data_IF_089001004663
#
_entry.id   IF_089001004663
#
_cell.length_a   1.000
_cell.length_b   1.000
_cell.length_c   1.000
_cell.angle_alpha   90.00
_cell.angle_beta   90.00
_cell.angle_gamma   90.00
#
_symmetry.space_group_name_H-M   'P 1'
#
loop_
_entity.id
_entity.type
_entity.pdbx_description
1 polymer ?
#
# COMPACT_ATOMS: atom_id res chain seq x y z
N UNK A 1 -17.35 -31.81 83.15
CA UNK A 1 -16.78 -32.66 82.51
C UNK A 1 -15.34 -31.92 81.92
N UNK A 2 -14.08 -32.12 82.60
CA UNK A 2 -13.27 -33.21 81.91
C UNK A 2 -12.40 -32.72 80.71
N UNK A 3 -10.98 -32.40 80.09
CA UNK A 3 -9.96 -32.32 81.26
C UNK A 3 -8.86 -32.22 80.48
N UNK A 4 -7.95 -31.70 80.84
CA UNK A 4 -6.16 -31.60 80.17
C UNK A 4 -5.76 -30.59 79.36
N UNK A 5 -5.02 -29.78 79.94
CA UNK A 5 -3.66 -30.12 80.60
C UNK A 5 -2.35 -30.86 79.29
N UNK A 6 -1.22 -30.27 78.67
CA UNK A 6 -0.59 -29.17 78.73
C UNK A 6 0.86 -29.83 78.15
N UNK A 7 1.65 -28.26 78.03
CA UNK A 7 3.15 -28.26 77.96
C UNK A 7 3.53 -28.78 77.08
N UNK A 8 4.28 -27.56 75.66
CA UNK A 8 5.55 -27.51 76.34
C UNK A 8 6.92 -28.54 75.79
N UNK A 9 7.35 -27.73 74.86
CA UNK A 9 9.32 -28.02 74.48
C UNK A 9 9.69 -28.18 73.59
N UNK A 10 10.37 -26.83 73.01
CA UNK A 10 11.31 -26.98 72.12
C UNK A 10 12.38 -27.75 72.30
N UNK A 11 13.43 -28.46 71.39
CA UNK A 11 14.45 -27.10 70.86
C UNK A 11 14.89 -27.94 69.54
N UNK A 12 15.82 -27.09 68.85
CA UNK A 12 17.11 -27.10 68.16
C UNK A 12 17.32 -28.78 67.33
N UNK A 13 17.37 -28.31 65.84
CA UNK A 13 18.34 -29.09 65.18
C UNK A 13 18.81 -28.83 64.18
N UNK A 14 19.85 -27.87 64.02
CA UNK A 14 21.15 -27.89 63.40
C UNK A 14 21.99 -28.74 62.77
N UNK A 15 22.40 -28.61 62.18
CA UNK A 15 22.66 -29.10 60.59
C UNK A 15 23.21 -30.32 59.78
N UNK A 16 23.35 -30.28 58.54
CA UNK A 16 24.35 -31.05 57.28
C UNK A 16 24.66 -29.86 56.85
N UNK A 17 26.07 -30.09 56.85
CA UNK A 17 27.20 -29.62 56.24
C UNK A 17 26.84 -29.61 54.85
N UNK A 18 27.42 -28.57 54.06
CA UNK A 18 27.80 -27.84 52.51
C UNK A 18 28.42 -29.16 51.95
N UNK A 19 27.41 -28.63 50.55
CA UNK A 19 28.62 -28.59 49.17
C UNK A 19 27.95 -28.25 47.80
N UNK A 20 28.78 -27.61 47.24
CA UNK A 20 29.01 -26.93 45.78
C UNK A 20 27.95 -26.05 45.04
N UNK A 21 27.97 -24.94 45.01
CA UNK A 21 28.20 -23.82 43.44
C UNK A 21 27.16 -24.14 42.87
N UNK A 22 27.00 -22.64 42.69
CA UNK A 22 26.28 -22.76 41.11
C UNK A 22 27.09 -20.63 41.29
N UNK A 23 27.74 -20.74 41.03
CA UNK A 23 27.99 -18.91 40.94
C UNK A 23 27.67 -18.94 39.40
N UNK A 24 26.32 -18.16 39.05
CA UNK A 24 26.35 -18.20 37.54
C UNK A 24 26.64 -16.70 37.48
N UNK A 25 27.05 -16.26 36.44
CA UNK A 25 27.97 -15.04 35.78
C UNK A 25 26.71 -13.67 35.63
N UNK A 26 27.40 -12.87 36.53
CA UNK A 26 26.93 -11.51 36.37
C UNK A 26 26.57 -11.05 34.54
N UNK A 27 25.17 -10.00 34.41
CA UNK A 27 24.99 -9.55 33.08
C UNK A 27 26.28 -8.77 32.42
N UNK A 28 26.58 -9.37 31.54
CA UNK A 28 27.25 -8.07 30.35
C UNK A 28 26.87 -6.76 30.49
N UNK A 29 27.75 -5.55 30.89
CA UNK A 29 27.62 -4.33 30.68
C UNK A 29 27.19 -3.82 28.98
N UNK A 30 26.24 -3.04 29.55
CA UNK A 30 25.89 -1.74 27.76
C UNK A 30 27.23 -1.41 27.42
N UNK A 31 27.30 -1.53 25.78
CA UNK A 31 28.44 -1.05 25.24
C UNK A 31 27.73 0.02 24.85
N UNK A 32 28.44 0.99 24.93
CA UNK A 32 28.13 2.16 24.27
C UNK A 32 29.23 2.33 22.74
N UNK A 33 28.36 2.44 22.00
CA UNK A 33 29.10 2.25 20.45
C UNK A 33 30.01 3.56 20.40
N UNK A 34 30.84 2.74 19.94
CA UNK A 34 32.21 4.17 19.33
C UNK A 34 32.13 5.54 18.69
N UNK A 35 32.35 6.57 18.63
CA UNK A 35 32.35 7.35 17.72
C UNK A 35 33.09 6.45 16.13
N UNK A 36 32.07 6.81 14.98
CA UNK A 36 33.10 5.98 14.13
C UNK A 36 34.31 7.20 13.67
N UNK A 37 35.56 6.80 13.58
CA UNK A 37 36.51 7.35 12.85
C UNK A 37 36.17 7.51 11.13
N UNK A 38 37.07 8.43 10.68
CA UNK A 38 36.77 8.51 8.91
C UNK A 38 37.59 7.79 8.47
N UNK A 39 36.83 6.98 7.51
CA UNK A 39 38.02 6.08 6.66
C UNK A 39 38.53 6.44 5.81
N UNK A 40 39.54 6.57 5.14
CA UNK A 40 40.64 6.40 4.50
C UNK A 40 40.02 5.29 3.01
N UNK A 41 40.42 6.71 2.50
CA UNK A 41 40.23 6.02 0.78
C UNK A 41 40.82 4.74 0.84
N UNK A 42 40.08 3.97 0.04
CA UNK A 42 40.02 2.84 -0.94
C UNK A 42 39.76 2.64 -2.14
N UNK A 43 40.40 2.90 -3.26
CA UNK A 43 40.07 2.59 -4.46
C UNK A 43 39.17 1.46 -4.99
N UNK A 44 38.02 1.11 -5.34
CA UNK A 44 37.13 -0.24 -5.45
C UNK A 44 36.50 0.18 -7.08
N UNK A 45 37.50 -0.55 -8.25
CA UNK A 45 36.79 -0.78 -9.27
C UNK A 45 35.87 -0.01 -9.88
N UNK A 46 36.64 0.48 -11.57
CA UNK A 46 35.64 0.51 -12.32
C UNK A 46 35.36 -0.37 -13.34
N UNK A 47 33.55 -0.71 -13.24
CA UNK A 47 33.08 -0.90 -14.20
C UNK A 47 31.81 -1.59 -14.00
N UNK A 48 30.66 -0.63 -14.45
CA UNK A 48 29.26 -1.03 -15.75
C UNK A 48 27.89 -1.06 -14.43
N UNK A 49 27.18 -0.17 -14.86
CA UNK A 49 26.08 -0.21 -14.08
C UNK A 49 25.47 1.53 -14.35
N UNK A 50 25.23 1.22 -15.04
CA UNK A 50 24.21 3.04 -15.17
C UNK A 50 23.64 2.91 -14.18
N UNK A 51 23.71 4.27 -13.26
CA UNK A 51 22.57 4.71 -12.10
C UNK A 51 21.62 5.58 -13.29
N UNK A 52 20.35 4.88 -12.97
CA UNK A 52 19.26 5.70 -14.02
C UNK A 52 18.88 6.71 -13.30
N UNK A 53 19.90 7.71 -13.68
CA UNK A 53 19.19 9.08 -13.24
C UNK A 53 17.70 10.06 -13.25
N UNK A 54 16.75 9.08 -13.36
CA UNK A 54 15.31 9.72 -13.22
C UNK A 54 14.32 8.71 -12.32
N UNK A 55 14.67 7.97 -11.13
CA UNK A 55 13.81 7.61 -10.51
C UNK A 55 13.13 8.13 -9.68
N UNK A 56 13.33 9.43 -9.53
CA UNK A 56 12.04 10.51 -8.60
C UNK A 56 11.86 11.66 -9.47
N UNK A 57 10.80 11.38 -9.27
CA UNK A 57 9.95 12.30 -9.86
C UNK A 57 9.44 13.82 -8.89
N UNK A 58 9.82 13.52 -7.60
CA UNK A 58 9.56 14.77 -6.35
C UNK A 58 7.98 15.01 -6.69
N UNK A 59 7.79 15.82 -6.12
CA UNK A 59 6.21 16.12 -5.64
C UNK A 59 5.55 16.95 -7.39
N UNK A 60 4.21 15.75 -7.59
CA UNK A 60 3.95 15.74 -8.60
C UNK A 60 2.92 16.74 -8.69
N UNK A 61 2.39 17.57 -10.04
CA UNK A 61 1.56 18.60 -10.04
C UNK A 61 0.53 17.48 -10.44
N UNK A 62 0.42 17.28 -11.01
CA UNK A 62 -0.78 16.22 -11.11
C UNK A 62 -0.58 14.65 -11.97
N UNK A 63 -1.61 13.73 -10.91
CA UNK A 63 -1.76 12.58 -11.01
C UNK A 63 -3.22 11.98 -11.06
N UNK A 64 -3.51 10.72 -12.00
CA UNK A 64 -4.61 10.38 -12.79
C UNK A 64 -4.38 8.85 -12.84
N UNK A 65 -6.05 8.15 -12.65
CA UNK A 65 -6.12 6.68 -13.23
C UNK A 65 -6.43 7.11 -14.29
N UNK A 66 -6.25 5.70 -15.46
CA UNK A 66 -7.32 5.99 -16.51
C UNK A 66 -7.09 4.40 -17.14
N UNK A 67 -8.35 4.15 -17.74
CA UNK A 67 -8.68 2.64 -18.44
C UNK A 67 -8.32 3.18 -19.95
N UNK A 68 -8.04 2.19 -20.82
CA UNK A 68 -7.96 2.28 -22.04
C UNK A 68 -8.85 0.91 -22.45
N UNK A 69 -9.57 0.77 -23.60
CA UNK A 69 -10.09 -0.11 -24.49
C UNK A 69 -11.57 -0.73 -24.00
N UNK A 70 -11.71 -1.43 -24.47
CA UNK A 70 -13.61 -2.02 -24.09
C UNK A 70 -13.52 -2.83 -22.81
N UNK A 71 -14.38 -2.49 -22.06
CA UNK A 71 -15.39 -3.30 -21.04
C UNK A 71 -14.78 -4.74 -20.85
N UNK A 72 -13.90 -5.68 -20.25
CA UNK A 72 -13.31 -6.35 -19.88
C UNK A 72 -11.74 -6.74 -20.89
N UNK A 73 -11.82 -5.49 -22.16
CA UNK A 73 -10.29 -5.96 -22.36
C UNK A 73 -9.34 -4.91 -22.46
N UNK A 74 -9.89 -3.61 -20.72
CA UNK A 74 -9.41 -2.58 -20.34
C UNK A 74 -7.73 -2.77 -20.02
N UNK A 75 -7.03 -2.40 -20.51
CA UNK A 75 -5.67 -1.91 -19.84
C UNK A 75 -5.47 -0.29 -18.91
N UNK A 76 -5.25 -1.11 -17.72
CA UNK A 76 -5.30 0.04 -16.52
C UNK A 76 -4.23 0.69 -16.47
N UNK A 77 -4.02 2.14 -16.39
CA UNK A 77 -2.80 2.87 -15.91
C UNK A 77 -2.82 4.31 -15.13
N UNK A 78 -1.62 4.38 -14.37
CA UNK A 78 -1.56 5.20 -13.72
C UNK A 78 -0.53 6.08 -14.34
N UNK A 79 -1.22 7.45 -14.22
CA UNK A 79 -0.01 8.83 -14.84
C UNK A 79 0.29 10.07 -14.20
N UNK A 80 1.35 10.17 -14.10
CA UNK A 80 1.62 11.52 -13.37
C UNK A 80 2.89 12.51 -14.16
N UNK A 81 2.42 13.49 -13.42
CA UNK A 81 3.68 14.57 -13.91
C UNK A 81 3.81 15.64 -13.13
N UNK A 82 5.10 16.10 -12.91
CA UNK A 82 6.04 16.94 -12.66
C UNK A 82 6.83 17.61 -12.56
N UNK A 83 7.67 18.89 -12.69
CA UNK A 83 8.30 19.71 -13.41
C UNK A 83 9.88 18.75 -13.97
N UNK A 84 10.09 17.84 -12.91
CA UNK A 84 11.19 16.47 -13.13
C UNK A 84 10.33 15.91 -14.81
N UNK A 85 9.55 15.59 -14.80
CA UNK A 85 9.05 14.71 -15.65
C UNK A 85 7.72 14.05 -15.43
N UNK A 86 7.32 13.09 -16.35
CA UNK A 86 5.78 12.34 -16.86
C UNK A 86 6.33 10.54 -16.47
N UNK A 87 5.23 10.13 -15.92
CA UNK A 87 5.39 8.57 -15.74
C UNK A 87 3.86 7.96 -16.35
N UNK A 88 3.97 7.09 -17.23
CA UNK A 88 2.76 6.23 -17.56
C UNK A 88 3.01 4.90 -17.12
N UNK A 89 2.31 4.39 -16.11
CA UNK A 89 2.30 3.31 -15.32
C UNK A 89 1.56 2.15 -15.23
N UNK A 90 1.54 1.52 -15.95
CA UNK A 90 0.64 0.47 -16.54
C UNK A 90 0.84 -0.70 -15.41
N UNK A 91 -0.94 -1.46 -14.75
CA UNK A 91 -1.30 -2.44 -13.63
C UNK A 91 -2.00 -2.80 -14.22
N UNK A 92 -2.17 -4.14 -13.07
CA UNK A 92 -3.54 -4.69 -13.08
C UNK A 92 -4.89 -4.11 -12.38
N UNK A 93 -6.23 -4.69 -12.66
CA UNK A 93 -7.08 -3.50 -12.46
C UNK A 93 -7.35 -3.88 -10.72
N UNK A 94 -6.35 -5.14 -10.15
CA UNK A 94 -6.51 -5.93 -8.78
C UNK A 94 -5.32 -4.41 -8.23
N UNK A 95 -4.71 -4.52 -8.67
CA UNK A 95 -3.14 -3.11 -8.15
C UNK A 95 -3.97 -1.95 -8.12
N UNK A 96 -5.08 -1.43 -9.19
CA UNK A 96 -5.14 -0.27 -9.13
C UNK A 96 -6.16 -0.39 -8.02
N UNK A 97 -6.95 -1.10 -7.85
CA UNK A 97 -7.88 -0.93 -7.05
C UNK A 97 -7.47 -1.18 -5.47
N UNK A 98 -6.82 -2.10 -5.09
CA UNK A 98 -5.82 -2.39 -4.12
C UNK A 98 -5.27 -0.66 -3.46
N UNK A 99 -4.37 -0.11 -4.91
CA UNK A 99 -4.03 1.10 -4.24
C UNK A 99 -5.36 2.07 -3.88
N UNK A 100 -6.20 2.08 -4.41
CA UNK A 100 -7.19 3.65 -4.10
C UNK A 100 -7.73 2.78 -2.35
N UNK A 101 -7.83 1.87 -2.45
CA UNK A 101 -8.61 1.59 -1.05
C UNK A 101 -7.59 1.52 -0.13
N UNK A 102 -5.88 1.29 -0.34
CA UNK A 102 -5.08 2.25 0.53
C UNK A 102 -4.54 3.30 0.98
N UNK A 103 -5.08 4.00 -0.33
CA UNK A 103 -5.19 6.00 -0.21
C UNK A 103 -6.05 5.80 0.95
N UNK A 104 -7.15 5.45 0.46
CA UNK A 104 -8.68 5.81 1.51
C UNK A 104 -8.27 5.27 2.95
N UNK A 105 -7.56 4.61 3.31
CA UNK A 105 -7.25 4.23 4.53
C UNK A 105 -6.50 4.82 5.51
N UNK A 106 -5.28 5.13 4.56
CA UNK A 106 -4.11 5.97 4.81
C UNK A 106 -5.04 7.75 5.48
N UNK A 107 -5.75 8.20 3.81
CA UNK A 107 -6.26 9.47 4.35
C UNK A 107 -7.05 9.37 6.08
N UNK A 108 -8.11 8.52 6.03
CA UNK A 108 -9.11 8.37 6.99
C UNK A 108 -8.03 8.29 8.67
N UNK A 109 -7.03 7.14 8.29
CA UNK A 109 -6.31 7.62 9.58
C UNK A 109 -6.20 8.86 10.00
N UNK A 110 -5.28 9.36 9.06
CA UNK A 110 -4.84 10.94 9.28
C UNK A 110 -5.65 12.24 9.43
N UNK A 111 -7.17 11.91 9.01
CA UNK A 111 -7.99 12.38 9.67
C UNK A 111 -8.62 12.37 10.89
N UNK A 112 -8.78 11.15 11.48
CA UNK A 112 -8.86 10.38 12.80
C UNK A 112 -7.64 10.85 13.99
N UNK A 113 -6.71 11.14 13.40
CA UNK A 113 -5.96 11.47 13.77
C UNK A 113 -5.48 13.15 14.39
N UNK A 114 -6.01 13.71 13.52
CA UNK A 114 -6.14 15.68 13.78
C UNK A 114 -7.62 15.90 14.18
N UNK A 115 -8.32 14.96 14.31
CA UNK A 115 -10.53 15.34 15.26
C UNK A 115 -10.16 16.81 16.22
N UNK A 116 -10.78 17.72 16.00
CA UNK A 116 -10.59 18.76 16.38
C UNK A 116 -9.88 20.17 15.24
N UNK A 117 -9.08 19.94 14.74
CA UNK A 117 -8.66 20.43 13.60
C UNK A 117 -9.29 20.79 12.46
N UNK A 118 -9.50 21.73 12.11
CA UNK A 118 -9.77 22.22 10.63
C UNK A 118 -9.17 21.68 9.79
N UNK A 119 -9.47 20.42 8.86
CA UNK A 119 -8.58 20.38 7.66
C UNK A 119 -8.84 21.49 6.54
N UNK A 120 -7.94 22.13 6.35
CA UNK A 120 -8.34 23.20 5.17
C UNK A 120 -8.38 22.54 3.77
N UNK A 121 -9.47 22.52 3.09
CA UNK A 121 -9.72 21.47 1.68
C UNK A 121 -9.16 22.00 0.66
N UNK A 122 -7.79 21.29 0.93
CA UNK A 122 -6.63 21.95 -0.25
C UNK A 122 -7.24 21.28 -1.38
N UNK A 123 -7.64 22.30 -2.56
CA UNK A 123 -7.72 22.75 -3.95
C UNK A 123 -8.10 21.30 -4.64
N UNK A 124 -8.31 20.44 -4.59
CA UNK A 124 -8.65 19.03 -6.12
C UNK A 124 -8.06 20.04 -7.18
N UNK A 125 -6.48 19.53 -6.75
CA UNK A 125 -5.96 20.14 -8.29
C UNK A 125 -6.38 19.33 -9.30
N UNK A 126 -6.86 20.50 -10.46
CA UNK A 126 -7.40 19.84 -11.97
C UNK A 126 -6.41 18.68 -12.23
N UNK A 127 -7.48 18.00 -13.03
CA UNK A 127 -6.78 16.72 -14.10
C UNK A 127 -5.71 17.21 -14.69
N UNK A 128 -5.19 17.23 -14.79
CA UNK A 128 -3.74 18.02 -15.44
C UNK A 128 -3.81 17.64 -17.21
N UNK A 129 -3.30 18.47 -18.33
CA UNK A 129 -2.88 17.86 -19.03
C UNK A 129 -1.63 17.04 -19.67
N UNK A 130 -2.01 15.68 -19.56
CA UNK A 130 -0.37 14.82 -19.62
C UNK A 130 -0.41 14.51 -21.11
N UNK A 131 1.06 14.40 -21.35
CA UNK A 131 1.79 14.42 -22.27
C UNK A 131 1.23 13.20 -22.94
N UNK A 132 1.26 12.87 -24.49
CA UNK A 132 0.55 11.84 -25.21
C UNK A 132 2.21 10.89 -25.01
N UNK A 133 3.49 11.26 -25.07
CA UNK A 133 4.22 10.33 -24.47
C UNK A 133 4.87 10.74 -23.17
N UNK A 134 5.44 9.87 -22.35
CA UNK A 134 5.76 10.39 -21.30
C UNK A 134 7.16 9.70 -21.19
N UNK A 135 7.81 10.06 -20.45
CA UNK A 135 9.22 10.38 -19.84
C UNK A 135 9.46 8.86 -19.28
N UNK A 136 8.80 8.46 -18.34
CA UNK A 136 8.97 6.71 -18.05
C UNK A 136 7.62 5.78 -18.62
N UNK A 137 7.72 4.92 -18.76
CA UNK A 137 6.55 3.98 -19.25
C UNK A 137 6.71 2.57 -19.11
N UNK A 138 6.44 2.14 -18.25
CA UNK A 138 6.64 0.83 -17.79
C UNK A 138 5.20 -0.41 -17.93
N UNK A 139 5.10 -1.76 -17.23
CA UNK A 139 4.24 -2.12 -16.45
C UNK A 139 4.66 -2.43 -14.72
N UNK A 140 4.42 -2.10 -13.97
CA UNK A 140 4.10 -2.20 -12.56
C UNK A 140 4.31 -3.56 -12.27
N UNK A 141 5.17 -4.35 -11.34
CA UNK A 141 5.60 -5.68 -10.72
C UNK A 141 4.79 -5.43 -9.27
N UNK A 142 4.97 -3.50 -8.46
CA UNK A 142 5.21 -4.35 -7.34
C UNK A 142 4.92 -2.33 -7.19
N UNK A 143 3.65 -2.51 -5.89
CA UNK A 143 3.25 -0.74 -5.36
C UNK A 143 4.03 -0.68 -3.97
N UNK A 144 4.38 0.40 -3.85
CA UNK A 144 4.78 0.89 -2.34
C UNK A 144 3.89 2.36 -1.97
N UNK A 145 3.01 2.28 -1.15
CA UNK A 145 2.32 3.26 -0.51
C UNK A 145 2.76 3.96 0.93
N UNK A 146 3.05 4.83 0.93
CA UNK A 146 3.62 5.41 2.18
C UNK A 146 3.09 6.88 2.57
N UNK A 147 3.26 7.37 4.16
CA UNK A 147 2.63 8.77 4.44
C UNK A 147 4.16 9.02 4.74
N UNK A 148 4.48 10.67 4.39
CA UNK A 148 5.52 11.69 5.00
C UNK A 148 4.98 12.78 5.52
N UNK A 149 5.02 12.87 6.96
CA UNK A 149 4.41 13.86 7.71
C UNK A 149 5.24 14.87 7.66
N UNK A 150 6.62 15.14 7.40
CA UNK A 150 7.19 15.96 7.33
C UNK A 150 6.88 17.40 6.15
N UNK A 151 6.45 16.60 4.69
CA UNK A 151 5.68 17.33 3.62
C UNK A 151 4.31 17.16 3.86
N UNK A 152 3.48 16.51 4.31
CA UNK A 152 2.28 16.01 4.20
C UNK A 152 1.63 15.89 3.17
N UNK A 153 2.30 14.56 2.97
CA UNK A 153 2.06 14.25 1.94
C UNK A 153 1.70 12.61 1.67
N UNK A 154 1.63 12.07 0.79
CA UNK A 154 1.62 10.25 0.19
C UNK A 154 3.06 10.57 -0.62
N UNK A 155 3.41 9.25 -0.27
CA UNK A 155 4.87 8.72 -1.03
C UNK A 155 4.59 7.28 -2.06
N UNK A 156 4.57 7.38 -2.89
CA UNK A 156 4.52 6.32 -4.47
C UNK A 156 5.65 5.36 -4.97
N UNK A 157 5.83 4.09 -4.77
CA UNK A 157 6.86 4.02 -4.90
C UNK A 157 5.97 2.68 -5.84
N UNK A 158 6.94 2.74 -7.34
CA UNK A 158 6.35 1.77 -8.58
C UNK A 158 7.89 0.88 -8.94
N UNK A 159 8.01 0.09 -8.66
CA UNK A 159 8.52 -1.03 -8.95
C UNK A 159 8.63 -1.39 -10.94
N UNK A 160 9.23 -1.75 -11.50
CA UNK A 160 8.95 -2.32 -13.40
C UNK A 160 9.23 -4.06 -12.62
N UNK A 161 8.42 -4.49 -13.44
CA UNK A 161 8.00 -6.02 -13.28
C UNK A 161 9.27 -6.71 -13.55
N UNK A 162 10.12 -6.06 -14.90
CA UNK A 162 11.39 -6.30 -14.96
C UNK A 162 12.75 -5.70 -14.42
N UNK A 163 12.42 -5.26 -13.33
CA UNK A 163 13.73 -5.22 -12.53
C UNK A 163 13.42 -5.51 -11.36
N UNK A 164 14.82 -5.62 -10.62
CA UNK A 164 15.24 -6.64 -9.14
C UNK A 164 14.34 -5.90 -7.94
N UNK A 165 13.66 -7.08 -7.65
CA UNK A 165 12.78 -6.48 -6.82
C UNK A 165 12.91 -6.66 -5.46
N UNK A 166 14.23 -6.45 -5.23
CA UNK A 166 14.99 -6.07 -3.26
C UNK A 166 15.39 -4.56 -4.18
N UNK A 167 16.00 -4.78 -5.60
CA UNK A 167 16.48 -2.77 -5.89
C UNK A 167 15.37 -2.09 -5.09
N UNK A 168 16.17 -0.61 -5.54
CA UNK A 168 15.61 0.68 -5.49
C UNK A 168 14.10 0.85 -6.12
N UNK A 169 13.25 1.75 -5.96
CA UNK A 169 12.12 1.65 -6.92
C UNK A 169 12.49 2.60 -8.45
N UNK A 170 11.91 1.40 -9.47
CA UNK A 170 12.11 2.31 -10.77
C UNK A 170 11.43 3.96 -10.58
N UNK A 171 10.49 4.20 -10.18
CA UNK A 171 9.84 5.27 -10.36
C UNK A 171 9.36 5.81 -8.88
N UNK A 172 9.43 6.83 -8.01
CA UNK A 172 9.08 7.17 -6.72
C UNK A 172 8.24 8.60 -6.78
N UNK A 173 7.68 9.08 -6.20
CA UNK A 173 6.56 10.72 -6.41
C UNK A 173 6.01 10.71 -5.20
N UNK A 174 6.25 12.16 -5.01
CA UNK A 174 4.74 12.62 -3.96
C UNK A 174 3.57 13.73 -4.02
N UNK A 175 2.63 12.72 -3.60
CA UNK A 175 0.72 13.95 -4.13
C UNK A 175 0.50 14.01 -2.86
N UNK A 176 -0.08 15.30 -2.88
CA UNK A 176 -0.90 15.91 -1.75
C UNK A 176 -1.83 15.34 -1.16
N UNK A 177 -2.40 15.42 -0.09
CA UNK A 177 -3.60 14.73 0.35
C UNK A 177 -4.72 15.45 -0.35
N UNK A 178 -4.51 16.14 -0.73
CA UNK A 178 -6.00 16.75 -2.03
C UNK A 178 -5.84 15.80 -3.42
N UNK A 179 -5.48 15.76 -3.90
CA UNK A 179 -4.81 15.00 -5.16
C UNK A 179 -4.63 13.49 -5.12
N UNK A 180 -4.68 12.97 -3.66
CA UNK A 180 -5.11 11.21 -3.58
C UNK A 180 -6.13 11.15 -3.23
N UNK A 181 -6.82 12.18 -2.49
CA UNK A 181 -8.13 11.48 -2.37
C UNK A 181 -9.28 11.88 -3.98
N UNK A 182 -8.68 12.75 -4.73
CA UNK A 182 -9.15 13.22 -6.07
C UNK A 182 -8.58 11.38 -7.21
N UNK A 183 -7.76 10.89 -6.34
CA UNK A 183 -6.74 9.69 -7.36
C UNK A 183 -7.68 8.53 -6.98
N UNK A 184 -8.09 8.08 -5.21
CA UNK A 184 -8.54 7.24 -4.88
C UNK A 184 -10.14 7.17 -5.70
N UNK A 185 -11.15 8.75 -5.19
CA UNK A 185 -11.94 8.50 -6.02
C UNK A 185 -12.44 7.92 -7.82
N UNK A 186 -11.40 8.87 -8.43
CA UNK A 186 -10.88 8.37 -9.95
C UNK A 186 -10.69 6.67 -10.07
N UNK A 187 -9.90 5.78 -9.19
CA UNK A 187 -9.68 4.57 -9.49
C UNK A 187 -11.05 4.01 -8.74
N UNK A 188 -11.74 4.65 -7.94
CA UNK A 188 -13.13 3.57 -8.02
C UNK A 188 -13.91 3.91 -9.00
N UNK A 189 -13.86 4.79 -9.71
CA UNK A 189 -14.84 4.98 -11.08
C UNK A 189 -13.72 4.44 -11.96
N UNK A 190 -12.78 4.36 -12.26
CA UNK A 190 -12.29 3.61 -13.38
C UNK A 190 -12.57 2.26 -13.40
N UNK A 191 -12.35 1.56 -12.05
CA UNK A 191 -12.30 -0.04 -11.86
C UNK A 191 -14.01 -0.80 -11.92
N UNK A 192 -14.67 0.39 -11.37
CA UNK A 192 -16.05 -0.27 -11.22
C UNK A 192 -16.67 0.44 -12.45
N UNK A 193 -16.15 0.74 -13.46
CA UNK A 193 -16.73 0.84 -15.25
C UNK A 193 -16.86 -0.38 -16.00
N UNK A 194 -17.32 -1.04 -14.83
CA UNK A 194 -17.40 -2.94 -16.13
C UNK A 194 -18.34 -2.93 -16.92
N UNK A 195 -19.05 -3.39 -17.91
CA UNK A 195 -19.98 -4.28 -18.70
C UNK A 195 -21.35 -3.86 -17.75
N UNK A 196 -22.39 -3.29 -18.56
CA UNK A 196 -23.98 -2.95 -17.74
C UNK A 196 -23.78 -4.32 -17.31
N UNK A 197 -24.60 -4.19 -16.33
CA UNK A 197 -25.33 -5.67 -15.66
C UNK A 197 -26.45 -5.78 -16.18
N UNK A 198 -27.17 -6.91 -16.69
CA UNK A 198 -28.59 -7.47 -16.95
C UNK A 198 -29.71 -6.83 -15.74
N UNK A 199 -30.51 -5.84 -15.65
CA UNK A 199 -31.29 -5.78 -15.50
C UNK A 199 -32.02 -7.37 -13.75
N UNK A 200 -32.28 -7.91 -15.20
CA UNK A 200 -32.69 -9.35 -14.70
C UNK A 200 -32.09 -10.56 -14.23
N UNK A 201 -31.02 -10.80 -14.93
CA UNK A 201 -30.15 -11.49 -14.18
C UNK A 201 -28.62 -11.66 -13.91
N UNK A 202 -28.73 -10.12 -13.74
CA UNK A 202 -27.78 -9.49 -12.55
C UNK A 202 -25.82 -9.90 -13.60
N UNK A 203 -26.15 -10.96 -15.13
CA UNK A 203 -24.84 -11.11 -15.51
C UNK A 203 -24.55 -9.70 -16.71
N UNK A 204 -23.05 -9.77 -16.66
CA UNK A 204 -22.24 -8.63 -17.58
C UNK A 204 -22.94 -8.85 -18.64
N UNK A 205 -23.47 -7.82 -19.81
CA UNK A 205 -23.87 -7.85 -20.88
C UNK A 205 -22.79 -7.22 -21.78
N UNK A 206 -22.53 -8.16 -22.40
CA UNK A 206 -20.91 -7.94 -23.70
C UNK A 206 -21.79 -6.89 -24.71
N UNK A 207 -20.91 -5.37 -24.74
CA UNK A 207 -21.53 -4.45 -26.04
C UNK A 207 -21.24 -5.19 -27.48
N UNK A 208 -22.54 -4.66 -28.17
CA UNK A 208 -22.68 -5.12 -29.23
C UNK A 208 -22.89 -6.74 -29.63
N UNK A 209 -23.00 -7.35 -28.70
CA UNK A 209 -23.47 -8.47 -28.59
C UNK A 209 -24.85 -8.91 -28.24
N UNK A 210 -25.88 -9.86 -28.73
CA UNK A 210 -27.07 -10.42 -28.22
C UNK A 210 -27.17 -10.87 -26.83
N UNK A 211 -27.67 -10.04 -25.63
CA UNK A 211 -27.42 -11.00 -24.10
C UNK A 211 -29.17 -11.72 -24.29
N UNK A 212 -28.68 -13.04 -24.34
CA UNK A 212 -29.37 -13.86 -24.08
C UNK A 212 -30.14 -14.15 -22.52
N UNK A 213 -30.85 -13.38 -21.98
CA UNK A 213 -31.57 -13.54 -20.49
C UNK A 213 -31.97 -14.63 -20.47
N UNK A 214 -31.85 -15.55 -19.49
CA UNK A 214 -32.88 -17.11 -18.90
C UNK A 214 -33.94 -16.56 -18.12
N UNK A 215 -33.86 -15.15 -17.40
CA UNK A 215 -35.30 -14.45 -17.28
C UNK A 215 -35.96 -14.13 -17.73
N UNK A 216 -35.84 -13.67 -19.04
CA UNK A 216 -36.81 -12.57 -20.15
C UNK A 216 -37.77 -13.97 -20.70
N UNK A 217 -37.23 -15.18 -20.57
CA UNK A 217 -38.25 -16.29 -21.29
C UNK A 217 -39.19 -17.04 -20.35
N UNK A 218 -39.92 -16.36 -19.74
CA UNK A 218 -40.90 -16.20 -18.90
C UNK A 218 -42.46 -15.80 -19.39
N UNK A 219 -42.42 -15.56 -20.34
CA UNK A 219 -43.75 -15.16 -21.46
C UNK A 219 -43.24 -15.45 -22.84
N UNK A 220 -43.81 -16.81 -22.73
CA UNK A 220 -44.92 -17.00 -23.72
C UNK A 220 -46.01 -17.79 -23.43
N UNK A 221 -47.10 -16.89 -24.39
CA UNK A 221 -48.84 -17.45 -24.15
C UNK A 221 -48.45 -18.65 -24.92
N UNK A 222 -48.71 -19.63 -24.23
CA UNK A 222 -49.84 -21.03 -24.45
C UNK A 222 -50.40 -20.61 -25.32
N UNK A 223 -50.48 -21.43 -27.16
CA UNK A 223 -51.48 -21.43 -27.60
C UNK A 223 -52.87 -22.54 -27.06
N UNK A 224 -53.55 -21.52 -26.32
CA UNK A 224 -54.95 -22.75 -26.05
C UNK A 224 -55.48 -22.93 -27.38
N UNK A 225 -55.01 -24.14 -28.29
CA UNK A 225 -55.95 -24.74 -28.84
C UNK A 225 -57.34 -24.89 -28.85
N UNK A 226 -58.52 -24.19 -29.32
CA UNK A 226 -59.40 -24.90 -29.44
C UNK A 226 -59.74 -25.39 -30.19
#
# INVERSE_FOLDING_TARGET
MLAGVARRVLPDHQPPRNSADRSGPAPAPLRVAPRIPAHRRRNVDRRRGLVTERSDLGRVDAIKADAIGDPGNRTFRLRAMSSEGSATLWLEKEQLQALGMAIDEILAQLRASRVGQSEAMAPSAESGDFPARSSVDFRIGRLGLGYDESRDALSLLAHDQESDPDGPPTVQMLAGRGQMRRLSTEITAVVSAGRPRCPLCNTPITPGSHHSCPRANGKAPHPVSA
#
